data_IF_238440431978
#
_entry.id   IF_238440431978
#
_cell.length_a   1.000
_cell.length_b   1.000
_cell.length_c   1.000
_cell.angle_alpha   90.00
_cell.angle_beta   90.00
_cell.angle_gamma   90.00
#
_symmetry.space_group_name_H-M   'P 1'
#
loop_
_entity.id
_entity.type
_entity.pdbx_description
1 polymer ?
#
# COMPACT_ATOMS: atom_id res chain seq x y z
N UNK A 1 54.61 -15.86 24.24
CA UNK A 1 55.17 -14.92 23.76
C UNK A 1 55.00 -14.88 21.95
N UNK A 2 54.37 -14.34 21.57
CA UNK A 2 53.48 -13.74 21.28
C UNK A 2 52.54 -13.72 20.68
N UNK A 3 51.31 -13.21 20.70
CA UNK A 3 49.72 -13.18 19.73
C UNK A 3 50.08 -13.05 18.19
N UNK A 4 49.61 -13.79 17.73
CA UNK A 4 48.77 -13.59 16.29
C UNK A 4 47.50 -13.51 16.46
N UNK A 5 46.59 -12.15 17.51
CA UNK A 5 45.26 -11.70 17.52
C UNK A 5 45.05 -10.86 15.74
N UNK A 6 44.91 -11.47 15.10
CA UNK A 6 44.86 -10.99 14.12
C UNK A 6 43.44 -11.31 12.85
N UNK A 7 42.29 -11.84 13.58
CA UNK A 7 41.15 -11.47 13.01
C UNK A 7 39.70 -10.63 14.16
N UNK A 8 40.61 -10.14 15.03
CA UNK A 8 39.58 -10.12 16.37
C UNK A 8 40.01 -8.45 16.46
N UNK A 9 40.22 -8.08 15.32
CA UNK A 9 40.06 -6.11 15.03
C UNK A 9 39.57 -5.66 14.51
N UNK A 10 38.92 -6.40 13.07
CA UNK A 10 38.15 -6.00 12.04
C UNK A 10 36.25 -6.03 13.00
N UNK A 11 36.23 -6.53 13.75
CA UNK A 11 35.29 -7.20 14.52
C UNK A 11 35.10 -5.70 15.35
N UNK A 12 36.19 -4.21 15.62
CA UNK A 12 35.79 -3.45 15.81
C UNK A 12 34.43 -2.44 15.79
N UNK A 13 33.35 -2.75 16.49
CA UNK A 13 32.38 -2.04 17.06
C UNK A 13 31.45 -1.46 16.35
N UNK A 14 30.60 -2.37 15.23
CA UNK A 14 29.80 -1.22 14.51
C UNK A 14 28.76 -0.92 15.47
N UNK A 15 28.58 0.46 15.83
CA UNK A 15 27.93 0.75 16.60
C UNK A 15 25.68 0.12 16.54
N UNK A 16 25.33 0.45 17.36
CA UNK A 16 24.07 0.04 17.92
C UNK A 16 22.91 0.17 16.51
N UNK A 17 23.23 1.43 15.85
CA UNK A 17 22.69 2.33 14.92
C UNK A 17 23.33 1.78 13.53
N UNK A 18 24.10 1.15 13.16
CA UNK A 18 24.90 0.56 12.53
C UNK A 18 24.09 -1.10 12.06
N UNK A 19 24.34 -1.54 13.15
CA UNK A 19 23.66 -3.32 13.28
C UNK A 19 22.02 -3.12 13.15
N UNK A 20 21.22 -2.13 13.50
CA UNK A 20 20.13 -2.03 13.05
C UNK A 20 19.96 -1.00 11.49
N UNK A 21 20.64 -0.49 11.32
CA UNK A 21 20.45 0.20 9.96
C UNK A 21 20.77 -0.96 8.91
N UNK A 22 21.77 -1.58 9.41
CA UNK A 22 21.23 -3.33 8.13
C UNK A 22 20.54 -4.27 8.05
N UNK A 23 19.83 -4.62 9.74
CA UNK A 23 18.68 -5.54 9.79
C UNK A 23 17.61 -4.55 8.62
N UNK A 24 17.11 -3.36 8.88
CA UNK A 24 16.54 -2.03 8.22
C UNK A 24 16.85 -1.98 6.56
N UNK A 25 18.53 -2.19 5.91
CA UNK A 25 18.44 -2.31 4.88
C UNK A 25 17.64 -3.52 3.49
N UNK A 26 17.74 -4.57 4.73
CA UNK A 26 17.06 -5.58 3.93
C UNK A 26 15.75 -5.41 3.74
N UNK A 27 15.19 -4.46 3.47
CA UNK A 27 13.90 -4.05 3.47
C UNK A 27 13.91 -2.71 2.27
N UNK A 28 13.59 -3.18 0.80
CA UNK A 28 13.82 -2.26 -0.30
C UNK A 28 12.96 -0.81 0.71
N UNK A 29 11.30 -0.74 0.37
CA UNK A 29 10.41 0.07 1.00
C UNK A 29 11.03 0.69 2.58
N UNK A 30 10.92 1.86 2.22
CA UNK A 30 10.98 3.02 3.46
C UNK A 30 10.19 2.59 4.50
N UNK A 31 8.76 2.30 3.87
CA UNK A 31 7.71 2.10 4.95
C UNK A 31 7.85 1.15 5.55
N UNK A 32 8.34 -0.09 4.92
CA UNK A 32 8.59 -1.46 5.87
C UNK A 32 9.43 -0.98 6.88
N UNK A 33 10.63 -0.50 6.54
CA UNK A 33 11.80 0.24 7.64
C UNK A 33 11.23 0.66 8.45
N UNK A 34 10.33 1.98 8.31
CA UNK A 34 10.03 2.66 9.14
C UNK A 34 8.89 1.81 10.53
N UNK A 35 7.91 0.68 9.73
CA UNK A 35 7.05 0.08 10.34
C UNK A 35 7.74 -0.79 11.21
N UNK A 36 8.68 -1.76 10.55
CA UNK A 36 9.84 -2.23 11.81
C UNK A 36 10.52 -1.75 13.25
N UNK A 37 10.94 -0.42 12.36
CA UNK A 37 11.91 0.27 13.89
C UNK A 37 10.97 1.14 14.72
N UNK A 38 9.72 1.40 14.27
CA UNK A 38 8.41 1.40 15.48
C UNK A 38 8.23 0.34 16.43
N UNK A 39 7.55 -0.72 15.79
CA UNK A 39 6.89 -2.16 16.74
C UNK A 39 8.35 -2.79 17.41
N UNK A 40 9.91 -2.44 16.50
CA UNK A 40 10.85 -3.06 17.60
C UNK A 40 11.28 -2.11 18.37
N UNK A 41 11.07 -0.38 18.56
CA UNK A 41 11.40 0.60 18.91
C UNK A 41 12.66 0.75 19.11
N UNK A 42 13.31 0.83 17.67
CA UNK A 42 14.39 1.30 17.16
C UNK A 42 14.20 3.14 16.78
N UNK A 43 15.00 3.84 16.88
CA UNK A 43 14.60 5.54 17.17
C UNK A 43 14.92 5.86 15.21
N UNK A 44 13.86 6.35 14.82
CA UNK A 44 13.27 6.64 13.37
C UNK A 44 14.41 7.17 12.73
N UNK A 45 15.58 8.05 13.37
CA UNK A 45 17.08 8.70 12.96
C UNK A 45 17.53 7.67 12.46
N UNK A 46 17.58 6.48 13.20
CA UNK A 46 18.10 5.63 12.29
C UNK A 46 18.09 4.93 11.07
N UNK A 47 16.85 4.57 10.99
CA UNK A 47 16.58 4.35 10.37
C UNK A 47 16.86 4.76 8.60
N UNK A 48 17.36 3.93 7.74
CA UNK A 48 18.23 4.48 6.10
C UNK A 48 17.40 5.13 5.67
N UNK A 49 17.65 6.25 5.17
CA UNK A 49 16.67 7.15 4.13
C UNK A 49 15.69 7.88 5.06
N UNK A 50 15.22 7.56 6.00
CA UNK A 50 14.30 8.47 7.00
C UNK A 50 15.14 9.63 6.88
N UNK A 51 14.83 10.88 6.59
CA UNK A 51 14.40 12.05 7.10
C UNK A 51 13.21 12.58 7.89
N UNK A 52 13.49 13.46 9.13
CA UNK A 52 12.58 14.15 9.85
C UNK A 52 11.56 15.07 8.95
N UNK A 53 10.15 14.86 9.14
CA UNK A 53 9.69 15.85 9.06
C UNK A 53 10.24 17.17 9.03
N UNK A 54 10.03 18.10 8.22
CA UNK A 54 9.62 19.29 8.40
C UNK A 54 9.68 20.29 9.58
N UNK A 55 9.77 20.86 10.72
CA UNK A 55 8.81 20.96 11.75
C UNK A 55 7.62 21.97 11.37
N UNK A 56 8.21 23.20 10.43
CA UNK A 56 7.19 23.94 9.97
C UNK A 56 6.07 23.67 9.18
N UNK A 57 6.02 22.52 8.74
CA UNK A 57 5.34 22.04 7.64
C UNK A 57 4.34 21.57 8.68
N UNK A 58 2.91 22.32 8.32
CA UNK A 58 1.36 21.82 8.64
C UNK A 58 0.98 20.77 8.51
N UNK A 59 0.95 19.01 8.83
CA UNK A 59 0.43 17.98 8.37
C UNK A 59 -0.61 17.12 9.75
N UNK A 60 -1.53 16.65 9.27
CA UNK A 60 -2.17 16.12 10.27
C UNK A 60 -1.39 15.10 10.99
N UNK A 61 -1.97 14.67 12.46
CA UNK A 61 -1.76 13.76 13.05
C UNK A 61 -0.21 13.10 13.34
N UNK A 62 -0.15 13.82 14.23
CA UNK A 62 1.79 13.21 14.79
C UNK A 62 1.80 11.61 14.72
N UNK A 63 3.01 11.60 13.83
CA UNK A 63 3.35 9.99 14.25
C UNK A 63 3.58 9.81 15.67
N UNK A 64 3.41 8.43 16.36
CA UNK A 64 3.72 8.22 17.86
C UNK A 64 5.36 8.71 17.86
N UNK A 65 5.88 9.57 18.15
CA UNK A 65 7.14 9.96 18.48
C UNK A 65 8.02 9.67 19.54
N UNK A 66 6.86 8.93 20.72
CA UNK A 66 8.08 8.32 21.86
C UNK A 66 7.32 6.98 21.85
N UNK A 67 8.27 6.01 22.25
CA UNK A 67 8.09 4.95 22.56
C UNK A 67 7.19 4.39 23.62
N UNK A 68 6.23 4.26 24.11
CA UNK A 68 4.99 3.77 24.70
C UNK A 68 6.12 2.72 25.85
N UNK A 69 7.01 2.19 25.48
CA UNK A 69 8.20 1.52 26.33
C UNK A 69 7.55 -0.07 25.56
N UNK A 70 6.36 -0.31 25.58
CA UNK A 70 5.98 -1.74 25.12
C UNK A 70 6.53 -1.97 24.06
N UNK A 71 7.14 -1.48 23.12
CA UNK A 71 7.98 -2.25 21.77
C UNK A 71 9.44 -2.95 22.46
N UNK A 72 9.28 -3.96 21.27
CA UNK A 72 9.91 -4.82 21.50
C UNK A 72 10.93 -4.64 22.58
N UNK A 73 12.20 -3.68 21.83
CA UNK A 73 13.64 -3.65 22.35
C UNK A 73 13.58 -2.90 23.66
N UNK A 74 12.60 -1.68 23.71
CA UNK A 74 12.27 -1.22 25.34
C UNK A 74 12.48 -2.02 25.91
N UNK A 75 11.22 -3.23 25.70
CA UNK A 75 10.57 -4.06 26.79
C UNK A 75 12.05 -5.00 27.07
N UNK A 76 12.41 -5.14 26.07
CA UNK A 76 13.91 -6.36 26.59
C UNK A 76 14.12 -5.45 27.48
N UNK A 77 14.63 -4.32 27.36
CA UNK A 77 15.91 -3.92 28.33
C UNK A 77 15.26 -3.41 29.37
N UNK A 78 13.73 -3.22 29.51
CA UNK A 78 13.14 -2.55 30.98
C UNK A 78 12.56 -4.38 31.44
N UNK A 79 12.61 -5.68 31.40
CA UNK A 79 12.96 -6.59 31.85
C UNK A 79 14.27 -7.38 31.98
N UNK A 80 15.24 -6.55 31.97
CA UNK A 80 16.79 -6.99 32.23
C UNK A 80 17.31 -7.79 31.22
N UNK A 81 17.31 -7.97 30.08
CA UNK A 81 17.68 -8.89 29.09
C UNK A 81 18.87 -8.00 28.62
N UNK A 82 19.97 -8.73 28.39
CA UNK A 82 21.11 -8.58 27.95
C UNK A 82 22.10 -8.90 26.75
N UNK A 83 21.01 -10.16 26.38
CA UNK A 83 21.41 -11.10 25.22
C UNK A 83 20.13 -11.72 24.77
N UNK A 84 19.84 -11.19 23.05
CA UNK A 84 18.63 -11.64 22.86
C UNK A 84 18.89 -13.53 22.92
N UNK A 85 19.87 -14.41 23.19
CA UNK A 85 20.14 -15.34 22.96
C UNK A 85 19.19 -16.21 24.51
N UNK A 86 19.37 -15.31 25.61
CA UNK A 86 18.42 -15.33 26.32
C UNK A 86 16.83 -15.47 26.38
N UNK A 87 16.14 -14.87 25.72
CA UNK A 87 15.04 -14.50 25.45
C UNK A 87 14.59 -15.90 24.85
N UNK A 88 13.65 -16.51 25.46
CA UNK A 88 12.38 -17.45 25.10
C UNK A 88 11.14 -17.49 25.21
N UNK A 89 10.11 -18.41 24.52
CA UNK A 89 8.76 -18.42 24.00
C UNK A 89 8.14 -17.94 25.27
N UNK A 90 8.27 -18.26 26.32
CA UNK A 90 7.63 -17.87 27.47
C UNK A 90 7.78 -15.83 27.59
N UNK A 91 9.08 -15.58 27.24
CA UNK A 91 9.26 -13.84 28.05
C UNK A 91 8.22 -13.35 26.76
N UNK A 92 8.28 -14.01 25.54
CA UNK A 92 7.38 -13.50 23.93
C UNK A 92 5.71 -13.50 24.43
N UNK A 93 5.78 -14.30 24.88
CA UNK A 93 4.03 -14.76 24.92
C UNK A 93 3.55 -13.52 26.49
N UNK A 94 4.66 -13.40 27.26
CA UNK A 94 4.56 -12.17 28.49
C UNK A 94 4.52 -11.22 28.45
N UNK A 95 5.37 -10.44 26.83
CA UNK A 95 5.14 -9.51 26.16
C UNK A 95 3.94 -9.06 25.54
N UNK A 96 3.34 -10.43 24.87
CA UNK A 96 2.35 -10.32 23.87
C UNK A 96 1.28 -10.12 24.99
N UNK A 97 0.99 -10.40 26.21
CA UNK A 97 0.09 -10.59 27.49
C UNK A 97 0.19 -9.28 27.67
N UNK A 98 1.04 -8.36 27.98
CA UNK A 98 1.64 -6.82 28.83
C UNK A 98 1.04 -5.95 27.85
N UNK A 99 1.41 -6.29 26.04
CA UNK A 99 0.46 -5.62 25.16
C UNK A 99 -0.92 -5.81 25.43
N UNK A 100 -1.56 -6.91 25.35
CA UNK A 100 -3.34 -6.65 25.45
C UNK A 100 -3.49 -6.06 26.62
N UNK A 101 -2.84 -5.81 27.77
CA UNK A 101 -3.11 -5.55 29.13
C UNK A 101 -3.88 -3.96 28.59
N UNK A 102 -2.53 -3.49 28.16
CA UNK A 102 -2.12 -1.96 27.82
C UNK A 102 -3.35 -1.71 26.54
N UNK A 103 -4.00 -2.60 26.03
CA UNK A 103 -5.23 -2.34 25.00
C UNK A 103 -4.82 -2.48 23.91
N UNK A 104 -3.55 -3.30 23.27
CA UNK A 104 -3.45 -3.02 21.65
C UNK A 104 -3.85 -4.27 21.23
N UNK A 105 -4.48 -3.75 20.37
CA UNK A 105 -5.68 -4.17 19.34
C UNK A 105 -4.99 -5.93 19.06
N UNK A 106 -5.05 -6.87 18.50
CA UNK A 106 -4.74 -8.46 18.19
C UNK A 106 -4.06 -8.08 16.98
N UNK A 107 -4.79 -7.55 16.09
CA UNK A 107 -4.37 -6.95 14.51
C UNK A 107 -2.90 -6.49 14.67
N UNK A 108 -2.62 -5.31 15.89
CA UNK A 108 -1.03 -4.95 16.20
C UNK A 108 -0.13 -5.45 16.43
N UNK A 109 -0.80 -6.29 17.64
CA UNK A 109 0.30 -7.34 18.66
C UNK A 109 0.73 -8.49 17.20
N UNK A 110 -0.19 -9.12 16.90
CA UNK A 110 0.48 -10.01 15.75
C UNK A 110 1.29 -9.32 14.71
N UNK A 111 1.27 -8.10 14.22
CA UNK A 111 2.50 -7.17 13.41
C UNK A 111 3.35 -6.94 13.96
N UNK A 112 3.49 -6.60 15.35
CA UNK A 112 4.83 -6.50 16.55
C UNK A 112 5.41 -8.43 16.72
N UNK A 113 4.78 -8.99 16.89
CA UNK A 113 5.26 -10.18 17.24
C UNK A 113 6.00 -10.35 15.38
N UNK A 114 5.12 -10.10 14.34
CA UNK A 114 6.09 -10.38 12.94
C UNK A 114 7.37 -9.55 13.18
N UNK A 115 7.44 -8.58 13.28
CA UNK A 115 8.62 -7.79 13.34
C UNK A 115 9.71 -8.15 13.99
N UNK A 116 9.10 -8.68 15.24
CA UNK A 116 10.23 -9.26 16.56
C UNK A 116 10.67 -10.85 15.42
N UNK A 117 9.88 -11.54 14.91
CA UNK A 117 10.37 -12.89 13.99
C UNK A 117 10.91 -12.17 12.65
N UNK A 118 11.07 -11.53 12.61
CA UNK A 118 11.67 -11.10 11.29
C UNK A 118 13.09 -10.64 12.05
N UNK A 119 13.05 -9.58 12.81
CA UNK A 119 14.49 -9.34 13.39
C UNK A 119 14.89 -10.41 13.81
N UNK A 120 14.65 -11.55 14.20
CA UNK A 120 15.62 -12.82 15.03
C UNK A 120 16.22 -13.39 13.58
N UNK A 121 14.65 -13.96 12.44
CA UNK A 121 15.02 -14.60 11.58
C UNK A 121 16.50 -14.20 10.36
N UNK A 122 16.13 -12.82 9.80
CA UNK A 122 16.52 -12.42 8.98
C UNK A 122 17.97 -11.42 9.68
N UNK A 123 17.94 -11.28 10.91
CA UNK A 123 19.06 -10.81 11.28
C UNK A 123 20.02 -11.30 12.66
N UNK A 124 19.94 -11.34 13.83
CA UNK A 124 19.94 -11.59 14.73
C UNK A 124 20.54 -13.23 14.65
N UNK A 125 19.95 -13.83 14.34
CA UNK A 125 20.42 -16.05 14.08
C UNK A 125 21.54 -15.60 12.75
N UNK A 126 21.40 -14.91 11.90
CA UNK A 126 22.53 -15.08 10.73
C UNK A 126 23.84 -14.00 11.39
N UNK A 127 23.64 -13.32 12.19
CA UNK A 127 24.87 -12.46 13.12
C UNK A 127 25.66 -13.13 13.86
N UNK A 128 24.58 -14.56 14.44
CA UNK A 128 25.37 -15.16 15.56
C UNK A 128 24.95 -14.73 16.60
N UNK A 129 23.57 -13.43 16.87
CA UNK A 129 23.55 -12.54 18.00
C UNK A 129 22.43 -13.24 18.88
N UNK A 130 21.91 -14.53 18.30
CA UNK A 130 20.95 -15.70 18.70
C UNK A 130 20.76 -16.86 18.59
N UNK A 131 20.50 -17.70 19.33
CA UNK A 131 20.81 -19.06 18.57
C UNK A 131 19.55 -19.59 17.84
N UNK A 132 18.23 -19.08 18.37
CA UNK A 132 16.87 -19.51 18.18
C UNK A 132 15.84 -18.15 18.04
N UNK A 133 14.93 -18.78 17.45
CA UNK A 133 14.03 -17.32 17.32
C UNK A 133 12.63 -18.01 18.18
N UNK A 134 12.45 -17.73 19.25
CA UNK A 134 11.89 -17.16 20.47
C UNK A 134 10.06 -17.25 20.31
N UNK A 135 9.88 -16.45 19.09
CA UNK A 135 8.70 -16.41 18.25
C UNK A 135 8.39 -17.50 17.61
N UNK A 136 9.19 -18.31 17.33
CA UNK A 136 8.38 -19.61 16.50
C UNK A 136 8.03 -20.78 17.20
N UNK A 137 7.73 -20.81 18.07
CA UNK A 137 7.55 -21.58 18.73
C UNK A 137 6.27 -20.82 20.25
N UNK A 138 5.63 -20.02 19.92
CA UNK A 138 4.84 -19.12 20.16
C UNK A 138 3.33 -19.53 19.72
N UNK A 139 2.61 -20.00 20.39
CA UNK A 139 1.30 -20.38 20.99
C UNK A 139 0.28 -19.09 20.26
N UNK A 140 -0.07 -18.74 19.00
CA UNK A 140 -0.32 -17.87 18.15
C UNK A 140 -2.46 -17.98 18.64
N UNK A 141 -2.63 -19.09 18.71
CA UNK A 141 -3.86 -19.54 19.02
C UNK A 141 -4.20 -18.95 20.50
N UNK A 142 -3.40 -19.75 22.05
CA UNK A 142 -3.79 -19.60 22.87
C UNK A 142 -3.60 -17.69 22.98
N UNK A 143 -2.53 -16.70 22.60
CA UNK A 143 -2.53 -15.78 22.18
C UNK A 143 -3.36 -14.73 21.60
N UNK A 144 -4.64 -15.63 21.05
CA UNK A 144 -5.90 -14.94 20.48
C UNK A 144 -5.40 -13.83 19.44
N UNK A 145 -4.15 -14.78 18.34
CA UNK A 145 -3.62 -13.92 17.45
C UNK A 145 -3.74 -14.66 16.43
N UNK A 146 -4.37 -16.23 16.50
CA UNK A 146 -5.35 -16.29 14.86
C UNK A 146 -6.25 -15.98 14.69
N UNK A 147 -6.50 -15.27 13.30
CA UNK A 147 -7.83 -15.18 12.69
C UNK A 147 -8.60 -16.58 12.98
N UNK A 148 -9.75 -16.74 13.48
CA UNK A 148 -10.75 -17.51 13.28
C UNK A 148 -10.76 -18.35 11.45
N UNK A 149 -10.36 -19.39 11.33
CA UNK A 149 -10.94 -19.93 9.74
C UNK A 149 -12.09 -19.14 9.66
N UNK A 150 -12.03 -18.67 8.64
CA UNK A 150 -13.64 -18.06 8.02
C UNK A 150 -14.07 -16.53 8.26
N UNK A 151 -13.04 -16.24 9.68
CA UNK A 151 -13.46 -14.77 9.45
C UNK A 151 -13.37 -13.73 8.74
N UNK A 152 -14.47 -13.53 7.74
CA UNK A 152 -14.61 -12.20 6.96
C UNK A 152 -13.19 -11.33 7.04
N UNK A 153 -12.14 -10.89 6.20
CA UNK A 153 -11.31 -9.95 6.30
C UNK A 153 -12.22 -8.74 6.52
N UNK A 154 -12.05 -8.15 7.54
CA UNK A 154 -12.71 -6.67 8.44
C UNK A 154 -13.10 -5.14 7.21
N UNK A 155 -12.19 -5.62 6.16
CA UNK A 155 -11.97 -5.46 4.87
C UNK A 155 -13.70 -4.96 4.23
N UNK A 156 -14.05 -4.00 4.31
CA UNK A 156 -15.57 -3.41 4.01
C UNK A 156 -15.65 -3.60 2.15
N UNK A 157 -16.62 -4.84 1.68
CA UNK A 157 -16.57 -5.02 0.78
C UNK A 157 -17.37 -3.82 0.05
N UNK A 158 -16.91 -3.31 -0.84
CA UNK A 158 -18.13 -2.02 -1.69
C UNK A 158 -18.87 -2.54 -2.57
N UNK A 159 -20.27 -2.15 -2.11
CA UNK A 159 -21.39 -2.88 -3.39
C UNK A 159 -20.65 -2.61 -5.19
N UNK A 160 -21.21 -2.88 -5.72
CA UNK A 160 -21.34 -2.53 -7.52
C UNK A 160 -21.63 -1.39 -7.62
N UNK A 161 -22.53 -0.94 -6.87
CA UNK A 161 -23.24 0.65 -7.45
C UNK A 161 -22.37 1.88 -6.04
N UNK A 162 -21.86 1.49 -5.17
CA UNK A 162 -20.49 2.42 -4.44
C UNK A 162 -19.39 2.04 -5.30
N UNK A 163 -18.77 1.10 -6.21
CA UNK A 163 -17.85 1.48 -7.31
C UNK A 163 -18.03 2.03 -8.64
N UNK A 164 -19.53 2.09 -8.80
CA UNK A 164 -19.90 3.01 -9.95
C UNK A 164 -19.83 4.22 -9.01
N UNK A 165 -20.38 4.88 -8.41
CA UNK A 165 -20.41 6.02 -7.35
C UNK A 165 -19.11 6.60 -7.71
N UNK A 166 -17.53 5.67 -7.19
CA UNK A 166 -16.75 6.42 -6.92
C UNK A 166 -15.94 6.92 -8.10
N UNK A 167 -16.53 6.46 -9.61
CA UNK A 167 -15.34 6.24 -11.00
C UNK A 167 -16.28 7.28 -11.30
N UNK A 168 -18.09 7.18 -11.13
CA UNK A 168 -18.39 9.04 -11.76
C UNK A 168 -18.16 10.33 -10.74
N UNK A 169 -17.90 9.68 -9.42
CA UNK A 169 -17.36 11.08 -8.25
C UNK A 169 -15.98 11.73 -9.01
N UNK A 170 -15.10 10.56 -9.04
CA UNK A 170 -13.72 10.93 -9.67
C UNK A 170 -14.03 11.58 -11.47
N UNK A 171 -15.39 11.49 -12.30
CA UNK A 171 -15.45 11.70 -13.43
C UNK A 171 -15.70 13.13 -13.15
N UNK A 172 -17.11 13.91 -12.35
CA UNK A 172 -17.48 14.73 -12.23
C UNK A 172 -16.50 15.90 -11.73
N UNK A 173 -15.39 15.08 -10.86
CA UNK A 173 -14.79 16.58 -10.33
C UNK A 173 -13.56 16.43 -11.57
N UNK A 174 -13.15 16.00 -12.53
CA UNK A 174 -11.87 16.20 -13.61
C UNK A 174 -11.67 17.50 -14.19
N UNK A 175 -12.53 18.13 -14.26
CA UNK A 175 -12.12 19.63 -14.16
C UNK A 175 -12.41 20.70 -12.98
N UNK A 176 -12.79 20.28 -12.30
CA UNK A 176 -12.84 21.28 -11.08
C UNK A 176 -11.93 21.03 -9.99
N UNK A 177 -10.45 20.17 -10.53
CA UNK A 177 -9.06 19.90 -9.84
C UNK A 177 -8.17 20.12 -10.68
N UNK A 178 -7.11 20.72 -10.27
CA UNK A 178 -6.14 20.96 -11.30
C UNK A 178 -5.04 19.11 -11.07
N UNK A 179 -5.65 18.61 -10.40
CA UNK A 179 -5.31 17.29 -10.54
C UNK A 179 -6.22 16.04 -11.18
N UNK A 180 -7.30 16.93 -11.70
CA UNK A 180 -8.44 15.65 -11.87
C UNK A 180 -8.81 14.59 -12.63
N UNK A 181 -7.94 14.96 -13.47
CA UNK A 181 -7.81 14.05 -14.45
C UNK A 181 -6.46 12.72 -13.80
N UNK A 182 -5.55 13.13 -13.27
CA UNK A 182 -4.95 12.35 -12.49
C UNK A 182 -5.50 11.56 -11.80
N UNK A 183 -6.49 11.59 -10.52
CA UNK A 183 -6.97 11.52 -9.71
C UNK A 183 -7.97 10.64 -10.33
N UNK A 184 -8.51 10.98 -11.25
CA UNK A 184 -9.83 9.71 -11.95
C UNK A 184 -8.96 8.51 -12.84
N UNK A 185 -7.56 8.74 -13.57
CA UNK A 185 -6.99 7.76 -13.93
C UNK A 185 -6.47 6.30 -12.66
N UNK A 186 -6.34 7.06 -11.46
CA UNK A 186 -5.58 6.56 -10.34
C UNK A 186 -7.08 5.51 -9.63
N UNK A 187 -8.05 5.93 -9.77
CA UNK A 187 -9.48 5.70 -8.89
C UNK A 187 -9.88 4.76 -10.33
N UNK A 188 -9.91 4.75 -11.59
CA UNK A 188 -10.43 4.01 -12.84
C UNK A 188 -9.33 2.93 -12.89
N UNK A 189 -7.59 2.29 -12.22
CA UNK A 189 -7.15 1.60 -12.22
C UNK A 189 -7.59 0.70 -10.94
N UNK A 190 -7.83 1.44 -9.78
CA UNK A 190 -7.99 0.84 -8.33
C UNK A 190 -8.98 -0.16 -8.50
N UNK A 191 -9.87 0.56 -9.17
CA UNK A 191 -11.41 -0.33 -9.16
C UNK A 191 -11.60 -1.45 -10.17
N UNK A 192 -10.81 -0.60 -11.49
CA UNK A 192 -11.19 -1.76 -12.50
C UNK A 192 -10.54 -2.93 -12.69
N UNK A 193 -9.58 -2.89 -11.85
CA UNK A 193 -8.01 -3.61 -11.90
C UNK A 193 -7.71 -4.76 -10.64
N UNK A 194 -8.56 -3.85 -9.35
CA UNK A 194 -7.62 -4.71 -7.87
C UNK A 194 -6.39 -4.53 -7.73
N UNK A 195 -5.46 -3.92 -8.53
CA UNK A 195 -4.37 -3.64 -7.91
C UNK A 195 -3.96 -3.01 -6.66
N UNK A 196 -3.00 -3.10 -5.67
CA UNK A 196 -2.77 -2.20 -4.73
C UNK A 196 -2.39 -1.00 -4.83
N UNK A 197 -2.79 -0.39 -3.53
CA UNK A 197 -2.19 1.42 -3.47
C UNK A 197 -0.79 1.47 -4.08
N UNK A 198 0.01 0.75 -3.39
CA UNK A 198 1.37 0.48 -3.68
C UNK A 198 1.80 0.13 -5.14
N UNK A 199 1.44 -0.81 -5.22
CA UNK A 199 1.58 -0.89 -6.92
C UNK A 199 1.08 0.17 -7.90
N UNK A 200 0.23 0.66 -7.45
CA UNK A 200 -0.54 1.59 -8.24
C UNK A 200 0.41 2.79 -8.56
N UNK A 201 0.66 3.06 -7.44
CA UNK A 201 1.76 4.68 -7.38
C UNK A 201 3.09 4.17 -7.60
N UNK A 202 3.62 3.11 -7.47
CA UNK A 202 5.00 2.40 -8.16
C UNK A 202 4.98 2.09 -9.80
N UNK A 203 4.05 2.87 -10.73
CA UNK A 203 3.89 2.68 -11.64
C UNK A 203 4.58 3.70 -12.66
N UNK A 204 5.67 3.48 -13.49
CA UNK A 204 6.30 3.98 -14.36
C UNK A 204 5.86 4.01 -15.65
N UNK A 205 6.24 5.45 -16.79
CA UNK A 205 5.61 6.03 -18.14
C UNK A 205 5.34 3.93 -18.58
N UNK A 206 7.10 3.85 -18.60
CA UNK A 206 7.43 2.69 -19.77
C UNK A 206 7.22 1.26 -18.89
N UNK A 207 6.28 1.32 -17.81
CA UNK A 207 5.14 0.13 -17.06
C UNK A 207 3.86 -0.11 -18.05
N UNK A 208 3.25 1.54 -18.88
CA UNK A 208 2.25 1.39 -19.73
C UNK A 208 2.42 1.09 -21.25
N UNK A 209 1.74 0.26 -21.38
CA UNK A 209 1.57 -0.16 -23.13
C UNK A 209 0.23 -0.13 -23.35
N UNK A 210 -0.44 0.85 -24.74
CA UNK A 210 -1.33 0.57 -25.03
C UNK A 210 -0.97 0.71 -26.87
N UNK A 211 -1.50 -0.54 -27.54
CA UNK A 211 -1.04 -0.97 -28.69
C UNK A 211 -1.46 -0.05 -29.64
N UNK A 212 -3.78 -0.12 -29.45
CA UNK A 212 -4.46 0.49 -30.48
C UNK A 212 -4.69 1.49 -29.63
N UNK A 213 -5.49 2.84 -30.04
CA UNK A 213 -6.31 3.67 -29.48
C UNK A 213 -7.83 3.30 -29.19
N UNK A 214 -8.38 3.34 -28.20
CA UNK A 214 -9.65 2.64 -28.23
C UNK A 214 -9.88 1.48 -27.65
N UNK A 215 -8.78 0.33 -27.79
CA UNK A 215 -8.55 -0.79 -27.36
C UNK A 215 -8.07 -0.62 -25.64
N UNK A 216 -8.06 -1.82 -25.50
CA UNK A 216 -6.66 -3.07 -24.01
C UNK A 216 -5.74 -1.87 -24.17
N UNK A 217 -5.49 -1.47 -23.10
CA UNK A 217 -3.71 -1.49 -22.46
C UNK A 217 -3.42 -2.31 -21.21
N UNK A 218 -1.78 -2.61 -21.35
CA UNK A 218 -1.60 -3.69 -20.02
C UNK A 218 -0.65 -2.56 -19.45
N UNK A 219 -0.58 -2.64 -18.26
CA UNK A 219 0.20 -2.26 -17.25
C UNK A 219 1.04 -2.93 -16.46
N UNK A 220 2.47 -3.00 -16.53
CA UNK A 220 3.67 -3.60 -15.53
C UNK A 220 3.24 -3.32 -14.23
N UNK A 221 3.24 -4.00 -13.34
CA UNK A 221 2.75 -3.59 -11.70
C UNK A 221 3.99 -4.42 -11.13
N UNK A 222 4.91 -3.10 -9.92
CA UNK A 222 5.89 -4.35 -9.43
C UNK A 222 5.19 -4.66 -7.62
N UNK A 223 5.33 -5.83 -7.56
CA UNK A 223 5.13 -7.03 -6.50
C UNK A 223 6.30 -6.66 -5.56
N UNK A 224 5.41 -7.43 -4.25
CA UNK A 224 6.76 -7.30 -3.32
C UNK A 224 7.23 -8.78 -3.32
N UNK A 225 8.99 -8.54 -3.39
CA UNK A 225 9.49 -9.54 -3.38
C UNK A 225 10.27 -9.49 -5.28
N UNK A 226 10.05 -8.38 -5.49
CA UNK A 226 10.49 -8.29 -7.29
C UNK A 226 9.97 -9.50 -8.32
N UNK A 227 8.30 -9.60 -7.56
CA UNK A 227 7.54 -10.28 -8.57
C UNK A 227 6.44 -9.28 -9.31
N UNK A 228 7.38 -8.90 -10.57
CA UNK A 228 6.42 -8.01 -11.49
C UNK A 228 5.17 -9.34 -12.58
N UNK A 229 4.20 -8.43 -12.60
CA UNK A 229 3.19 -9.18 -13.41
C UNK A 229 2.26 -8.28 -14.21
N UNK A 230 2.09 -8.48 -15.57
CA UNK A 230 0.99 -7.31 -16.48
C UNK A 230 -0.47 -7.54 -15.33
N UNK A 231 -1.02 -6.69 -15.97
CA UNK A 231 -2.17 -6.01 -15.64
C UNK A 231 -3.38 -6.11 -16.62
N UNK A 232 -4.19 -6.21 -17.13
CA UNK A 232 -5.02 -5.98 -18.05
C UNK A 232 -5.92 -4.50 -17.88
N UNK A 233 -5.62 -3.54 -18.86
CA UNK A 233 -6.53 -2.25 -18.36
C UNK A 233 -7.73 -2.18 -19.72
N UNK A 234 -9.14 -2.79 -19.26
CA UNK A 234 -10.25 -2.21 -19.91
C UNK A 234 -9.47 -1.26 -20.76
N UNK A 235 -10.88 -0.85 -21.93
CA UNK A 235 -10.93 0.31 -22.93
C UNK A 235 -11.13 1.44 -22.07
N UNK A 236 -11.86 1.81 -20.88
CA UNK A 236 -12.53 2.79 -19.98
C UNK A 236 -11.37 3.42 -19.18
N UNK A 237 -10.50 2.38 -18.72
CA UNK A 237 -9.59 2.21 -17.61
C UNK A 237 -8.37 3.27 -18.15
N UNK A 238 -8.11 2.62 -19.53
CA UNK A 238 -7.18 2.94 -20.49
C UNK A 238 -7.31 4.40 -21.15
N UNK A 239 -8.17 4.57 -21.06
CA UNK A 239 -9.06 6.07 -21.87
C UNK A 239 -8.71 7.15 -20.55
N UNK A 240 -9.04 6.83 -19.38
CA UNK A 240 -8.69 7.68 -17.99
C UNK A 240 -6.85 7.74 -18.09
N UNK A 241 -6.82 6.80 -18.47
CA UNK A 241 -5.20 6.83 -17.87
C UNK A 241 -4.40 7.96 -19.43
N UNK A 242 -4.33 7.73 -20.32
CA UNK A 242 -4.56 8.62 -22.12
C UNK A 242 -4.58 9.42 -21.99
N UNK A 243 -6.47 10.18 -21.30
CA UNK A 243 -6.83 12.00 -21.02
C UNK A 243 -5.91 12.13 -19.67
N UNK A 244 -5.15 11.63 -19.32
CA UNK A 244 -4.18 11.83 -18.14
C UNK A 244 -2.66 12.58 -18.53
N UNK A 245 -2.43 11.40 -19.73
CA UNK A 245 -1.12 11.68 -20.11
C UNK A 245 -1.14 12.78 -20.83
N UNK A 246 -2.24 13.10 -22.07
CA UNK A 246 -2.32 13.82 -22.50
C UNK A 246 -1.96 15.30 -22.56
N UNK A 247 -2.47 15.44 -20.66
CA UNK A 247 -2.24 16.58 -20.13
C UNK A 247 -1.06 16.79 -19.08
N UNK A 248 -0.72 15.57 -19.24
CA UNK A 248 0.57 15.46 -18.03
C UNK A 248 2.17 16.37 -18.74
N UNK A 249 2.00 17.67 -17.88
CA UNK A 249 3.21 18.22 -17.54
C UNK A 249 4.37 17.14 -16.85
N UNK A 250 5.10 17.28 -17.05
CA UNK A 250 6.63 17.02 -16.67
C UNK A 250 7.01 17.82 -16.07
N UNK A 251 7.71 17.78 -14.40
CA UNK A 251 8.33 18.87 -14.31
C UNK A 251 9.86 18.79 -14.67
N UNK A 252 10.32 19.79 -15.44
CA UNK A 252 12.07 20.29 -15.46
C UNK A 252 12.41 20.09 -14.14
N UNK A 253 12.82 18.78 -13.75
CA UNK A 253 14.33 18.42 -12.59
C UNK A 253 15.24 18.48 -13.31
N UNK A 254 16.30 19.67 -13.42
CA UNK A 254 17.05 19.40 -13.65
C UNK A 254 18.33 18.29 -13.73
N UNK A 255 18.85 17.55 -14.41
CA UNK A 255 19.84 16.58 -13.81
C UNK A 255 20.92 17.02 -12.80
N UNK A 256 20.73 16.06 -11.46
CA UNK A 256 21.46 16.50 -10.15
C UNK A 256 22.86 16.00 -10.73
N UNK A 257 24.14 16.91 -10.74
CA UNK A 257 25.35 17.21 -11.15
C UNK A 257 26.02 15.83 -10.53
N UNK A 258 26.44 15.18 -11.86
CA UNK A 258 26.99 13.82 -11.15
C UNK A 258 26.83 12.68 -11.01
N UNK A 259 25.54 12.42 -11.63
CA UNK A 259 24.75 10.92 -11.59
C UNK A 259 24.47 11.22 -13.26
N UNK A 260 25.55 10.51 -13.90
CA UNK A 260 26.14 9.78 -15.28
C UNK A 260 25.82 8.42 -14.89
N UNK A 261 24.83 7.81 -14.90
CA UNK A 261 24.44 6.53 -14.90
C UNK A 261 22.52 6.77 -14.62
N UNK A 262 22.24 5.41 -15.08
CA UNK A 262 20.66 5.29 -15.33
C UNK A 262 19.60 6.17 -15.51
N UNK A 263 18.69 6.49 -16.64
CA UNK A 263 17.67 7.89 -16.66
C UNK A 263 16.52 7.09 -15.33
N UNK A 264 16.76 7.82 -14.25
CA UNK A 264 15.56 8.08 -13.33
C UNK A 264 14.51 7.38 -14.22
N UNK A 265 14.06 6.88 -13.68
CA UNK A 265 12.24 6.30 -14.06
C UNK A 265 11.65 6.83 -13.88
N UNK A 266 10.81 7.67 -15.27
CA UNK A 266 9.84 8.46 -14.92
C UNK A 266 8.35 7.78 -14.22
N UNK A 267 8.25 8.16 -13.01
CA UNK A 267 6.67 7.90 -12.53
C UNK A 267 5.76 7.98 -13.31
N UNK A 268 4.54 7.82 -13.39
CA UNK A 268 3.39 7.54 -14.24
C UNK A 268 2.68 8.67 -13.69
N UNK A 269 2.53 8.58 -12.16
CA UNK A 269 1.52 9.66 -11.61
C UNK A 269 2.53 10.59 -10.59
N UNK A 270 2.60 11.45 -11.31
CA UNK A 270 3.08 12.76 -10.26
C UNK A 270 2.21 13.73 -9.62
N UNK A 271 3.08 14.61 -8.79
CA UNK A 271 2.11 15.09 -7.71
C UNK A 271 2.94 16.51 -8.56
N UNK A 272 1.99 17.81 -8.04
CA UNK A 272 2.38 19.48 -8.78
C UNK A 272 3.77 19.27 -9.08
N UNK A 273 4.78 19.47 -8.13
CA UNK A 273 6.70 19.31 -8.16
C UNK A 273 7.01 18.04 -9.51
N UNK A 274 6.36 17.29 -10.06
CA UNK A 274 6.70 16.20 -10.82
C UNK A 274 7.20 14.99 -10.03
N UNK A 275 7.52 14.93 -8.58
CA UNK A 275 7.85 13.66 -7.73
C UNK A 275 6.71 12.60 -7.96
N UNK A 276 6.80 11.88 -7.73
CA UNK A 276 5.98 10.42 -7.82
C UNK A 276 4.65 10.12 -6.48
N UNK A 277 3.83 10.16 -6.63
CA UNK A 277 2.59 10.48 -6.03
C UNK A 277 3.20 9.54 -4.76
N UNK A 278 2.89 9.78 -3.27
CA UNK A 278 2.20 8.87 -2.35
C UNK A 278 1.27 8.35 -2.28
N UNK A 279 1.80 6.85 -1.44
CA UNK A 279 0.19 5.92 -1.08
C UNK A 279 -0.54 6.87 -0.93
N UNK A 280 -0.47 7.27 0.51
CA UNK A 280 -1.31 7.79 1.38
C UNK A 280 -2.19 9.16 0.68
N UNK A 281 -1.90 9.47 -0.83
CA UNK A 281 -2.91 10.17 -1.93
C UNK A 281 -4.22 9.48 -2.43
N UNK A 282 -3.23 8.19 -2.74
CA UNK A 282 -5.00 7.36 -3.23
C UNK A 282 -6.07 7.60 -2.12
N UNK A 283 -5.66 7.15 -1.03
CA UNK A 283 -6.72 7.67 0.29
C UNK A 283 -7.25 8.48 0.44
N UNK A 284 -6.43 9.65 0.24
CA UNK A 284 -6.77 11.23 -0.12
C UNK A 284 -7.78 11.60 -0.52
N UNK A 285 -7.74 10.95 -1.78
CA UNK A 285 -8.44 11.29 -3.11
C UNK A 285 -9.82 10.10 -3.29
N UNK A 286 -9.82 8.91 -2.23
CA UNK A 286 -10.97 8.58 -2.03
C UNK A 286 -11.55 8.76 -1.04
N UNK A 287 -10.91 9.75 -0.19
CA UNK A 287 -12.05 10.43 1.15
C UNK A 287 -12.26 11.81 0.72
N UNK A 288 -11.45 12.37 -0.24
CA UNK A 288 -11.95 13.63 -0.74
C UNK A 288 -13.51 13.23 -1.41
N UNK A 289 -13.52 11.96 -2.37
CA UNK A 289 -14.99 11.86 -3.41
C UNK A 289 -15.75 11.87 -2.07
N UNK A 290 -15.78 10.76 -0.67
CA UNK A 290 -16.96 10.86 -0.43
C UNK A 290 -17.24 12.16 0.63
N UNK A 291 -16.02 13.09 1.29
CA UNK A 291 -16.83 14.10 1.68
C UNK A 291 -17.27 15.08 0.91
N UNK A 292 -17.29 14.83 -0.40
CA UNK A 292 -17.78 15.89 -1.15
C UNK A 292 -19.09 15.74 -1.95
N UNK A 293 -19.18 14.23 -2.04
CA UNK A 293 -20.50 14.18 -2.38
C UNK A 293 -21.62 12.97 -1.16
N UNK A 294 -21.00 12.87 -0.37
CA UNK A 294 -21.73 12.34 1.27
C UNK A 294 -21.23 13.00 1.77
N UNK A 295 -20.94 14.31 2.60
CA UNK A 295 -20.95 14.93 3.56
C UNK A 295 -21.87 14.35 4.71
N UNK A 296 -21.31 14.90 5.91
CA UNK A 296 -22.07 14.90 7.18
C UNK A 296 -23.46 15.52 6.73
N UNK A 297 -24.26 14.97 7.73
CA UNK A 297 -25.63 15.73 7.67
C UNK A 297 -25.65 17.23 8.50
N UNK A 298 -24.77 17.40 9.00
CA UNK A 298 -24.41 18.62 9.78
C UNK A 298 -23.38 20.01 8.55
N UNK A 299 -22.96 19.03 8.21
CA UNK A 299 -21.98 19.85 7.22
C UNK A 299 -22.60 20.98 6.46
N UNK A 300 -22.43 22.19 7.02
CA UNK A 300 -22.83 23.46 6.27
C UNK A 300 -22.43 23.12 4.45
N UNK A 301 -23.77 24.10 3.78
CA UNK A 301 -23.67 23.94 2.07
C UNK A 301 -22.19 24.26 1.46
N UNK A 302 -21.58 23.75 0.53
CA UNK A 302 -20.49 24.61 -0.29
C UNK A 302 -20.91 25.77 -0.69
N UNK A 303 -19.37 26.61 0.11
CA UNK A 303 -19.39 28.08 -0.63
C UNK A 303 -19.52 28.16 -2.50
N UNK A 304 -19.12 27.41 -2.93
CA UNK A 304 -18.70 27.78 -4.53
C UNK A 304 -20.69 27.06 -5.09
N UNK A 305 -20.94 28.29 -5.90
CA UNK A 305 -22.21 27.91 -6.22
C UNK A 305 -22.05 26.23 -7.06
N UNK A 306 -21.00 26.34 -7.86
CA UNK A 306 -20.67 25.40 -9.10
C UNK A 306 -21.06 24.48 -8.23
N UNK A 307 -20.49 23.62 -6.78
CA UNK A 307 -20.33 22.68 -6.72
C UNK A 307 -21.88 22.31 -5.64
N UNK A 308 -22.79 23.21 -5.66
CA UNK A 308 -24.38 23.32 -5.12
C UNK A 308 -24.85 23.27 -6.52
N UNK A 309 -24.45 23.23 -7.64
CA UNK A 309 -25.40 23.14 -8.61
C UNK A 309 -25.03 21.45 -9.23
N UNK A 310 -23.76 20.93 -9.10
CA UNK A 310 -23.39 19.91 -9.42
C UNK A 310 -24.36 18.74 -8.33
N UNK A 311 -23.63 19.80 -7.04
CA UNK A 311 -24.73 17.86 -6.12
C UNK A 311 -26.20 18.24 -5.81
N UNK A 312 -26.60 19.08 -6.52
CA UNK A 312 -27.95 19.11 -6.91
C UNK A 312 -28.57 18.39 -8.16
N UNK A 313 -27.41 17.76 -8.49
CA UNK A 313 -28.04 16.99 -9.70
C UNK A 313 -28.05 15.04 -9.37
N UNK A 314 -28.90 14.80 -10.05
CA UNK A 314 -29.32 13.02 -10.06
C UNK A 314 -28.38 12.00 -10.01
N UNK A 315 -27.09 12.32 -11.17
CA UNK A 315 -25.58 11.46 -11.02
C UNK A 315 -25.31 12.31 -9.20
N UNK A 316 -25.05 13.07 -8.74
CA UNK A 316 -24.53 13.48 -7.72
C UNK A 316 -25.68 12.66 -6.56
N UNK A 317 -27.08 12.77 -6.45
CA UNK A 317 -27.81 12.06 -5.47
C UNK A 317 -27.40 10.44 -5.39
N UNK A 318 -27.13 9.86 -6.77
CA UNK A 318 -27.18 8.31 -6.77
C UNK A 318 -24.95 8.34 -5.95
N UNK A 319 -24.71 9.23 -6.53
CA UNK A 319 -23.32 8.90 -6.02
C UNK A 319 -23.28 9.29 -4.52
N UNK A 320 -23.96 10.45 -3.84
CA UNK A 320 -24.31 10.49 -2.31
C UNK A 320 -25.11 9.29 -1.32
N UNK A 321 -25.87 8.71 -1.91
CA UNK A 321 -26.19 7.52 -1.46
C UNK A 321 -25.20 6.11 -1.40
N UNK A 322 -24.80 5.98 -2.22
CA UNK A 322 -23.80 4.67 -2.62
C UNK A 322 -22.49 5.05 -1.93
N UNK A 323 -21.89 6.05 -1.87
CA UNK A 323 -20.70 6.67 -1.18
C UNK A 323 -21.02 7.07 0.88
N UNK A 324 -22.45 7.35 0.81
CA UNK A 324 -22.33 7.28 2.61
C UNK A 324 -21.99 6.29 3.38
N UNK A 325 -22.39 5.00 3.45
CA UNK A 325 -21.85 4.02 4.26
C UNK A 325 -20.45 3.79 3.83
N UNK A 326 -19.84 4.09 3.00
CA UNK A 326 -18.43 3.96 2.87
C UNK A 326 -17.57 5.43 3.72
N UNK A 327 -18.16 6.35 4.14
CA UNK A 327 -17.39 8.00 4.85
C UNK A 327 -16.88 7.70 5.50
N UNK A 328 -16.38 6.65 6.26
CA UNK A 328 -15.46 5.91 7.47
C UNK A 328 -14.93 4.79 7.46
N UNK A 329 -15.05 4.04 6.38
CA UNK A 329 -14.42 2.89 6.45
C UNK A 329 -13.36 2.81 4.72
N UNK A 330 -13.89 3.82 4.21
CA UNK A 330 -12.74 3.84 2.55
C UNK A 330 -11.72 3.86 2.99
N UNK A 331 -11.30 2.60 2.07
CA UNK A 331 -9.47 2.20 2.15
C UNK A 331 -9.51 1.85 0.53
N UNK A 332 -8.17 1.64 0.16
CA UNK A 332 -7.76 1.48 -1.04
C UNK A 332 -8.31 -0.22 -1.29
N UNK A 333 -7.83 -1.08 -0.14
CA UNK A 333 -7.96 -2.35 -0.13
C UNK A 333 -8.93 -3.13 -0.15
N UNK A 334 -9.78 -2.07 0.18
CA UNK A 334 -11.29 -2.38 -0.33
C UNK A 334 -11.54 -2.48 -1.82
N UNK A 335 -11.23 -1.41 -2.94
CA UNK A 335 -11.33 -1.83 -4.20
C UNK A 335 -10.58 -3.17 -4.69
N UNK A 336 -9.61 -3.24 -3.98
CA UNK A 336 -9.38 -5.34 -4.48
C UNK A 336 -10.00 -6.01 -3.75
N UNK A 337 -10.29 -6.23 -2.85
CA UNK A 337 -12.07 -7.34 -2.67
C UNK A 337 -12.73 -7.31 -3.50
N UNK A 338 -13.38 -6.03 -3.81
CA UNK A 338 -14.86 -5.49 -4.54
C UNK A 338 -14.09 -5.93 -5.67
N UNK A 339 -12.93 -5.99 -6.28
CA UNK A 339 -12.57 -6.15 -7.88
C UNK A 339 -12.92 -7.77 -7.86
N UNK A 340 -12.32 -8.02 -6.97
CA UNK A 340 -12.61 -10.19 -6.96
C UNK A 340 -13.70 -10.62 -6.95
N UNK A 341 -14.95 -10.14 -5.66
CA UNK A 341 -16.21 -10.51 -5.36
C UNK A 341 -17.24 -9.97 -6.88
N UNK A 342 -16.67 -9.12 -7.51
CA UNK A 342 -17.72 -8.60 -8.90
C UNK A 342 -17.33 -9.06 -10.04
N UNK A 343 -15.61 -9.61 -10.06
CA UNK A 343 -15.14 -10.38 -11.08
C UNK A 343 -15.93 -11.82 -10.72
N UNK A 344 -15.86 -12.20 -9.94
CA UNK A 344 -16.43 -13.73 -10.12
C UNK A 344 -18.23 -13.81 -10.00
N UNK A 345 -18.66 -13.20 -9.25
CA UNK A 345 -20.15 -12.76 -9.66
C UNK A 345 -20.74 -12.41 -10.68
N UNK A 346 -19.93 -12.22 -11.66
CA UNK A 346 -19.32 -11.91 -13.18
C UNK A 346 -19.13 -13.14 -13.65
N UNK A 347 -19.46 -13.97 -13.29
CA UNK A 347 -18.57 -15.50 -14.14
C UNK A 347 -17.21 -15.11 -14.51
N UNK A 348 -16.00 -14.53 -13.59
CA UNK A 348 -15.01 -14.73 -14.03
C UNK A 348 -14.33 -15.91 -12.96
N UNK A 349 -13.61 -16.59 -14.05
CA UNK A 349 -13.02 -18.17 -12.86
C UNK A 349 -12.09 -17.98 -12.08
N UNK A 350 -12.05 -18.73 -10.48
CA UNK A 350 -11.65 -17.83 -9.74
C UNK A 350 -10.07 -17.80 -9.90
N UNK A 351 -9.25 -18.85 -10.59
CA UNK A 351 -7.78 -18.98 -11.45
C UNK A 351 -7.50 -17.38 -11.81
N UNK A 352 -8.63 -16.90 -12.82
CA UNK A 352 -8.06 -15.71 -13.89
C UNK A 352 -8.26 -14.67 -12.39
N UNK A 353 -9.13 -14.72 -11.64
CA UNK A 353 -9.41 -13.69 -10.46
C UNK A 353 -7.66 -13.29 -10.06
N UNK A 354 -7.34 -14.69 -9.32
CA UNK A 354 -5.94 -15.13 -8.91
C UNK A 354 -4.71 -14.38 -9.53
N UNK A 355 -4.96 -14.68 -10.72
CA UNK A 355 -3.96 -14.22 -11.73
C UNK A 355 -4.20 -12.92 -11.92
N UNK A 356 -5.27 -12.11 -12.50
CA UNK A 356 -5.55 -10.66 -12.61
C UNK A 356 -4.65 -9.80 -11.20
N UNK A 357 -5.26 -10.22 -9.91
CA UNK A 357 -4.84 -10.23 -8.30
C UNK A 357 -3.00 -10.27 -8.22
N UNK A 358 -2.48 -11.22 -8.89
CA UNK A 358 -1.14 -11.85 -8.37
C UNK A 358 -0.98 -12.30 -7.29
N UNK A 359 -1.88 -13.17 -6.47
CA UNK A 359 -1.98 -14.88 -5.83
C UNK A 359 -0.82 -15.99 -5.91
N UNK A 360 -0.84 -16.13 -7.01
CA UNK A 360 0.01 -17.01 -7.78
C UNK A 360 1.85 -16.91 -6.53
N UNK A 361 2.02 -18.21 -5.77
CA UNK A 361 3.26 -18.28 -5.57
C UNK A 361 3.57 -18.51 -7.20
N UNK A 362 4.79 -17.96 -7.84
CA UNK A 362 5.02 -18.63 -9.52
C UNK A 362 6.49 -19.43 -8.91
N UNK A 363 5.93 -21.20 -8.36
CA UNK A 363 6.77 -21.83 -8.61
C UNK A 363 6.79 -22.02 -10.11
N UNK A 364 7.99 -22.28 -10.41
CA UNK A 364 8.57 -22.97 -12.09
C UNK A 364 8.37 -21.70 -13.44
N UNK A 365 9.09 -21.39 -13.45
CA UNK A 365 9.53 -20.46 -15.24
C UNK A 365 8.57 -21.20 -16.28
N UNK A 366 7.62 -21.22 -16.30
CA UNK A 366 6.51 -21.31 -17.51
C UNK A 366 5.65 -19.83 -17.05
N UNK A 367 5.78 -19.21 -16.57
CA UNK A 367 4.77 -17.69 -16.16
C UNK A 367 5.36 -16.83 -17.33
N UNK A 368 6.11 -16.57 -18.39
CA UNK A 368 6.51 -15.86 -19.57
C UNK A 368 5.77 -16.19 -20.69
N UNK A 369 5.28 -17.36 -20.86
CA UNK A 369 4.83 -17.86 -22.10
C UNK A 369 3.33 -17.36 -22.23
N UNK A 370 2.80 -17.35 -20.68
CA UNK A 370 1.12 -16.85 -21.41
C UNK A 370 0.78 -15.82 -20.83
N UNK A 371 2.07 -14.71 -20.79
CA UNK A 371 0.89 -13.04 -20.18
C UNK A 371 0.40 -11.97 -21.35
N UNK A 372 0.29 -12.69 -22.47
CA UNK A 372 -0.78 -12.32 -23.81
C UNK A 372 -2.10 -12.54 -23.03
N UNK A 373 -2.20 -14.24 -22.93
CA UNK A 373 -3.48 -14.51 -23.06
C UNK A 373 -4.20 -14.68 -21.22
N UNK A 374 -2.88 -14.09 -20.43
CA UNK A 374 -3.44 -13.68 -19.19
C UNK A 374 -4.16 -12.24 -19.22
N UNK A 375 -3.70 -11.22 -20.11
CA UNK A 375 -4.13 -10.28 -20.17
C UNK A 375 -5.92 -10.33 -21.08
N UNK A 376 -5.61 -11.02 -22.07
CA UNK A 376 -6.86 -11.25 -23.00
C UNK A 376 -7.73 -12.12 -22.22
N UNK A 377 -7.73 -12.78 -21.37
CA UNK A 377 -8.85 -13.40 -20.54
C UNK A 377 -9.54 -12.61 -19.38
N UNK A 378 -8.61 -11.70 -19.03
CA UNK A 378 -8.52 -10.63 -17.98
C UNK A 378 -10.00 -10.30 -17.45
N UNK A 379 -10.60 -10.94 -16.56
CA UNK A 379 -11.49 -10.31 -15.91
C UNK A 379 -11.88 -8.90 -15.76
N UNK A 380 -10.95 -7.82 -16.05
CA UNK A 380 -11.11 -6.49 -15.85
C UNK A 380 -11.96 -5.94 -17.22
N UNK A 381 -11.53 -6.88 -18.24
CA UNK A 381 -12.65 -6.39 -19.72
C UNK A 381 -13.75 -6.57 -19.61
N UNK A 382 -14.43 -7.27 -18.43
CA UNK A 382 -15.85 -7.65 -18.64
C UNK A 382 -16.56 -6.67 -17.01
N UNK A 383 -15.40 -6.56 -15.72
CA UNK A 383 -15.88 -6.11 -15.18
C UNK A 383 -15.90 -4.62 -15.53
N UNK A 384 -14.77 -3.70 -16.23
CA UNK A 384 -15.13 -2.10 -15.91
C UNK A 384 -15.43 -1.45 -16.83
N UNK A 385 -15.92 -2.14 -18.26
CA UNK A 385 -17.40 -1.64 -19.11
C UNK A 385 -18.00 -1.94 -18.21
N UNK A 386 -18.75 -2.58 -17.48
CA UNK A 386 -20.16 -2.87 -16.67
C UNK A 386 -20.25 -1.95 -15.73
N UNK A 387 -18.86 -1.66 -14.96
CA UNK A 387 -18.74 -0.33 -13.90
C UNK A 387 -19.35 0.79 -15.15
N UNK A 388 -18.87 1.03 -15.84
CA UNK A 388 -19.31 2.38 -16.87
C UNK A 388 -20.89 2.39 -18.03
N UNK A 389 -21.69 1.14 -18.00
CA UNK A 389 -22.59 0.90 -18.20
C UNK A 389 -24.16 2.05 -18.18
N UNK A 390 -24.63 2.93 -18.82
CA UNK A 390 -25.70 3.54 -18.53
C UNK A 390 -25.40 5.10 -17.78
N UNK A 391 -23.89 5.26 -17.89
CA UNK A 391 -23.37 6.95 -17.20
C UNK A 391 -22.83 7.39 -18.48
N UNK A 392 -22.36 6.70 -19.08
CA UNK A 392 -21.52 7.54 -20.05
C UNK A 392 -23.03 7.03 -21.54
N UNK A 393 -23.88 8.24 -21.18
CA UNK A 393 -24.49 8.47 -22.76
C UNK A 393 -22.97 8.85 -23.26
N UNK A 394 -23.38 7.68 -24.98
CA UNK A 394 -22.53 8.11 -26.16
C UNK A 394 -22.69 9.60 -26.08
N UNK A 395 -21.68 10.28 -26.72
CA UNK A 395 -21.77 11.39 -27.02
C UNK A 395 -22.67 11.98 -28.13
#
# INVERSE_FOLDING_TARGET
MTKAIAPLEEELRKSGQERFAEFLRIYASLNTRLAYATDLGIPLDWVPGYRPPDPTRRRGRARRSQPTGLEWLPWCLRNGFTSFAEVRVEHVERWLGELAAAGYRDATRARMLSAVSAFYRKYLLREGLAEHNPVALVDRSAQHLNRPAGTPSSTVLWSFEACRALLLAAYLLVDRHRHGLRDRAMVEILIGTGVRAEELVGIDIADYHRPEPGGPAAQRVHGKGAKDRRVALAPPVADAVEAYLAERRPATVPARTGQVGTRPREPLFITRTGARVHVSHVQAVLRRLCATFAPPADAPPPRARWLRDLLATEQAAFIALHLEPLRETIHPHSARHSYATHAKNRGAEARQVQRDLGHASLTTTEGYLHDAENLALSAAHDLSPALHRGWLAAP
#
